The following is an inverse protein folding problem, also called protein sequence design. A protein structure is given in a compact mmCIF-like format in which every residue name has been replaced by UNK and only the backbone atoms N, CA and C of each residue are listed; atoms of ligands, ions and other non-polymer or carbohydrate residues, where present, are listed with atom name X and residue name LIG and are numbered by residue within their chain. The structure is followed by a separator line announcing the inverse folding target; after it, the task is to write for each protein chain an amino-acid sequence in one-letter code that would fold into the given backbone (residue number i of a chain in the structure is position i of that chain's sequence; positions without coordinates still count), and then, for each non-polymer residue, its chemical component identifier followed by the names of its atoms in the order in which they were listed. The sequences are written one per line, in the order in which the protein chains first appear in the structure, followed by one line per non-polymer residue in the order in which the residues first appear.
data_IF_517442491922
#
_entry.id   IF_517442491922
#
_cell.length_a   1.000
_cell.length_b   1.000
_cell.length_c   1.000
_cell.angle_alpha   90.00
_cell.angle_beta   90.00
_cell.angle_gamma   90.00
#
_symmetry.space_group_name_H-M   'P 1'
#
loop_
_entity.id
_entity.type
_entity.pdbx_description
1 polymer ?
#
# COMPACT_ATOMS: atom_id res chain seq x y z
N UNK A 1 54.51 21.37 -10.97
CA UNK A 1 52.99 21.66 -11.46
C UNK A 1 52.10 20.74 -11.10
N UNK A 2 51.85 20.18 -9.65
CA UNK A 2 51.48 18.95 -9.68
C UNK A 2 50.57 18.79 -7.87
N UNK A 3 50.17 20.13 -7.71
CA UNK A 3 48.90 20.15 -6.68
C UNK A 3 47.79 20.49 -6.76
N UNK A 4 47.12 21.11 -8.13
CA UNK A 4 46.12 21.00 -8.72
C UNK A 4 45.29 19.57 -9.48
N UNK A 5 46.52 18.90 -9.88
CA UNK A 5 45.77 17.44 -10.60
C UNK A 5 45.53 16.58 -9.56
N UNK A 6 46.39 16.45 -8.54
CA UNK A 6 46.19 15.58 -7.41
C UNK A 6 44.64 15.89 -6.65
N UNK A 7 44.27 17.34 -6.53
CA UNK A 7 43.00 17.47 -5.88
C UNK A 7 41.75 17.43 -7.07
N UNK A 8 42.41 17.59 -8.18
CA UNK A 8 41.48 16.75 -9.27
C UNK A 8 41.11 15.51 -9.54
N UNK A 9 41.99 14.82 -9.16
CA UNK A 9 41.88 13.20 -9.16
C UNK A 9 41.11 12.85 -7.53
N UNK A 10 41.15 13.42 -6.65
CA UNK A 10 40.91 13.24 -5.68
C UNK A 10 38.94 13.81 -5.60
N UNK A 11 39.17 14.54 -5.91
CA UNK A 11 37.69 15.25 -6.52
C UNK A 11 36.83 14.24 -7.52
N UNK A 12 37.45 13.59 -8.60
CA UNK A 12 36.68 12.64 -9.25
C UNK A 12 36.65 11.18 -8.56
N UNK A 13 37.55 11.00 -7.52
CA UNK A 13 37.41 9.54 -7.01
C UNK A 13 36.17 9.84 -6.17
N UNK A 14 35.72 11.14 -5.34
CA UNK A 14 34.82 11.32 -4.46
C UNK A 14 33.22 11.25 -5.13
N UNK A 15 33.73 11.84 -6.10
CA UNK A 15 32.02 12.03 -7.40
C UNK A 15 31.56 10.46 -7.94
N UNK A 16 32.89 9.69 -8.39
CA UNK A 16 32.34 8.04 -8.23
C UNK A 16 32.08 7.22 -7.15
N UNK A 17 32.34 8.02 -6.27
CA UNK A 17 32.02 6.81 -5.10
C UNK A 17 30.79 7.49 -4.99
N UNK A 18 30.32 8.74 -4.22
CA UNK A 18 28.78 9.10 -4.42
C UNK A 18 28.20 8.50 -5.63
N UNK A 19 28.46 8.55 -7.02
CA UNK A 19 27.00 7.70 -7.65
C UNK A 19 27.40 6.62 -7.30
N UNK A 20 28.37 5.95 -7.09
CA UNK A 20 27.87 4.25 -6.92
C UNK A 20 27.69 4.54 -5.70
N UNK A 21 27.52 4.88 -4.88
CA UNK A 21 26.58 5.16 -3.46
C UNK A 21 25.23 5.34 -3.94
N UNK A 22 24.73 6.19 -4.68
CA UNK A 22 23.17 6.66 -5.19
C UNK A 22 23.40 5.48 -5.61
N UNK A 23 23.69 4.54 -6.74
CA UNK A 23 23.49 3.92 -7.55
C UNK A 23 22.97 2.20 -6.60
N UNK A 24 23.57 2.36 -5.62
CA UNK A 24 23.25 1.10 -4.70
C UNK A 24 22.09 1.41 -3.56
N UNK A 25 21.63 2.51 -3.32
CA UNK A 25 20.14 2.42 -2.65
C UNK A 25 19.35 2.89 -3.76
N UNK A 26 19.30 3.23 -4.80
CA UNK A 26 18.49 2.85 -5.65
C UNK A 26 17.82 0.95 -5.76
N UNK A 27 19.03 0.61 -6.23
CA UNK A 27 18.78 -0.79 -6.21
C UNK A 27 18.19 -1.67 -5.28
N UNK A 28 18.84 -1.12 -4.27
CA UNK A 28 18.14 -1.73 -2.88
C UNK A 28 16.79 -1.37 -2.80
N UNK A 29 16.06 -0.02 -3.19
CA UNK A 29 14.97 0.17 -2.84
C UNK A 29 14.30 -0.55 -4.27
N UNK A 30 14.79 -1.06 -5.00
CA UNK A 30 14.24 -1.75 -6.13
C UNK A 30 13.46 -3.23 -5.73
N UNK A 31 13.84 -3.83 -5.20
CA UNK A 31 13.75 -5.20 -4.43
C UNK A 31 12.69 -4.88 -3.37
N UNK A 32 11.54 -5.51 -3.75
CA UNK A 32 10.24 -6.01 -3.19
C UNK A 32 9.97 -7.44 -3.10
N UNK A 33 10.28 -8.14 -1.81
CA UNK A 33 9.60 -9.24 -1.68
C UNK A 33 8.38 -9.26 -0.97
N UNK A 34 7.23 -10.02 -1.86
CA UNK A 34 5.76 -10.23 -1.62
C UNK A 34 5.87 -11.69 -0.69
N UNK A 35 5.42 -11.92 0.29
CA UNK A 35 5.37 -12.80 1.33
C UNK A 35 4.17 -13.67 0.79
N UNK A 36 3.77 -15.35 0.71
CA UNK A 36 3.10 -16.22 0.78
C UNK A 36 1.98 -15.99 0.84
N UNK A 37 0.69 -15.70 -0.31
CA UNK A 37 -0.39 -15.91 0.45
C UNK A 37 -1.49 -14.32 0.33
N UNK A 38 0.25 -13.54 -0.52
CA UNK A 38 -0.44 -12.04 -1.12
C UNK A 38 0.15 -11.98 -2.23
N UNK A 39 -0.40 -10.74 -2.67
CA UNK A 39 -0.39 -10.30 -4.16
C UNK A 39 -0.14 -8.87 -3.55
N UNK A 40 0.71 -8.23 -5.18
CA UNK A 40 1.65 -6.81 -4.84
C UNK A 40 0.66 -6.23 -5.47
N UNK A 41 -0.42 -5.13 -5.09
CA UNK A 41 -0.95 -4.24 -6.02
C UNK A 41 -0.12 -2.86 -6.27
N UNK A 42 0.55 -2.42 -7.47
CA UNK A 42 1.27 -1.87 -7.74
C UNK A 42 0.27 0.06 -8.09
N UNK A 43 1.01 0.74 -7.25
CA UNK A 43 0.52 2.25 -7.53
C UNK A 43 1.13 3.25 -7.55
N UNK A 44 1.23 3.66 -8.45
CA UNK A 44 2.05 4.95 -9.20
C UNK A 44 1.47 5.98 -9.36
N UNK A 45 1.78 7.12 -8.69
CA UNK A 45 1.61 8.32 -8.78
C UNK A 45 -0.59 8.07 -8.99
N UNK A 46 -1.25 7.85 -8.01
CA UNK A 46 -2.58 7.51 -7.97
C UNK A 46 -3.12 6.81 -8.58
N UNK A 47 -2.70 6.17 -9.94
CA UNK A 47 -2.63 4.91 -11.33
C UNK A 47 -2.58 3.57 -10.62
N UNK A 48 -3.35 2.88 -10.43
CA UNK A 48 -3.68 0.99 -10.41
C UNK A 48 -3.05 0.57 -11.31
N UNK A 49 -1.84 0.18 -11.12
CA UNK A 49 -1.64 -1.35 -12.26
C UNK A 49 -2.61 -2.26 -12.13
N UNK A 50 -3.39 -2.66 -13.67
CA UNK A 50 -3.81 -3.91 -13.52
C UNK A 50 -3.17 -5.22 -13.45
N UNK A 51 -1.62 -4.92 -13.75
CA UNK A 51 -1.05 -6.03 -13.53
C UNK A 51 -0.90 -6.67 -12.16
N UNK A 52 -0.95 -7.38 -11.15
CA UNK A 52 -0.45 -7.58 -9.69
C UNK A 52 0.79 -8.31 -9.81
N UNK A 53 1.42 -8.11 -8.81
CA UNK A 53 2.87 -9.28 -8.66
C UNK A 53 2.42 -10.29 -7.35
N UNK A 54 2.53 -11.63 -7.66
CA UNK A 54 2.84 -12.81 -7.30
C UNK A 54 3.55 -12.88 -6.08
N UNK A 55 3.38 -13.70 -5.35
CA UNK A 55 4.41 -14.06 -3.97
C UNK A 55 5.47 -14.10 -4.84
N UNK A 56 6.56 -13.61 -4.09
CA UNK A 56 8.26 -13.83 -4.72
C UNK A 56 8.91 -12.53 -4.90
N UNK A 57 10.07 -12.59 -5.59
CA UNK A 57 11.00 -11.18 -5.17
C UNK A 57 10.61 -10.35 -6.62
N UNK A 58 10.38 -9.55 -6.81
CA UNK A 58 10.18 -8.55 -8.06
C UNK A 58 11.13 -7.38 -7.53
N UNK A 59 11.71 -7.41 -8.94
CA UNK A 59 12.48 -6.27 -9.04
C UNK A 59 11.38 -4.87 -9.85
N UNK A 60 11.12 -3.66 -9.07
CA UNK A 60 10.43 -2.51 -9.61
C UNK A 60 10.90 -1.37 -9.27
N UNK A 61 10.12 -0.22 -10.08
CA UNK A 61 10.88 0.94 -10.16
C UNK A 61 10.39 1.16 -8.57
N UNK A 62 11.70 1.91 -7.69
CA UNK A 62 11.41 2.31 -6.46
C UNK A 62 10.68 3.58 -6.23
N UNK A 63 9.86 4.06 -6.86
CA UNK A 63 8.70 5.13 -6.85
C UNK A 63 7.36 4.53 -6.78
N UNK A 64 7.05 3.30 -7.05
CA UNK A 64 6.06 2.63 -7.02
C UNK A 64 5.66 2.24 -5.63
N UNK A 65 4.61 2.34 -5.19
CA UNK A 65 3.90 2.25 -4.01
C UNK A 65 3.46 0.63 -4.05
N UNK A 66 3.81 -0.05 -3.35
CA UNK A 66 3.47 -1.39 -3.50
C UNK A 66 2.47 -2.27 -2.49
N UNK A 67 0.87 -1.98 -2.33
CA UNK A 67 0.26 -2.78 -1.42
C UNK A 67 0.29 -4.19 -1.36
N UNK A 68 -0.17 -4.62 -0.03
CA UNK A 68 0.35 -6.18 -0.05
C UNK A 68 -1.21 -6.31 0.66
N UNK A 69 -2.05 -7.28 -0.60
CA UNK A 69 -3.40 -7.72 -0.37
C UNK A 69 -2.91 -9.17 -0.26
N UNK A 70 -3.77 -9.46 1.16
CA UNK A 70 -3.96 -11.26 1.14
C UNK A 70 -4.79 -11.72 0.07
N UNK A 71 -4.42 -12.66 -0.34
CA UNK A 71 -5.46 -13.55 -1.37
C UNK A 71 -5.63 -14.96 -0.33
N UNK A 72 -5.73 -14.87 0.76
CA UNK A 72 -5.93 -15.96 1.98
C UNK A 72 -7.87 -16.31 1.91
N UNK A 73 -8.00 -16.99 1.98
CA UNK A 73 -9.90 -17.29 2.52
C UNK A 73 -9.82 -16.54 3.87
N UNK A 74 -10.36 -15.41 4.31
CA UNK A 74 -10.64 -14.89 5.40
C UNK A 74 -12.42 -15.84 5.63
N UNK A 75 -12.26 -15.89 6.50
CA UNK A 75 -13.70 -16.13 7.26
C UNK A 75 -14.29 -15.02 7.98
N UNK A 76 -15.41 -14.41 7.56
CA UNK A 76 -15.62 -13.15 8.02
C UNK A 76 -17.10 -13.87 8.52
N UNK A 77 -17.13 -13.96 9.69
CA UNK A 77 -18.53 -14.33 10.43
C UNK A 77 -18.99 -12.99 11.10
N UNK A 78 -20.63 -12.76 10.54
CA UNK A 78 -20.93 -12.29 10.54
C UNK A 78 -21.70 -12.21 12.32
N UNK A 79 -20.91 -12.43 13.23
CA UNK A 79 -21.46 -12.82 14.57
C UNK A 79 -20.17 -12.13 15.61
N UNK A 80 -21.38 -11.23 16.68
CA UNK A 80 -20.97 -11.07 17.90
C UNK A 80 -19.76 -9.80 18.05
N UNK A 81 -20.68 -8.54 17.64
CA UNK A 81 -20.51 -7.71 18.09
C UNK A 81 -22.48 -7.53 18.49
N UNK A 82 -22.67 -8.01 19.99
CA UNK A 82 -23.45 -7.65 20.91
C UNK A 82 -24.09 -6.00 21.11
N UNK A 83 -24.04 -5.50 20.08
CA UNK A 83 -23.97 -3.62 20.46
C UNK A 83 -24.24 -2.92 19.26
N UNK A 84 -24.54 -3.80 17.92
CA UNK A 84 -25.23 -3.24 16.58
C UNK A 84 -26.66 -3.81 17.32
N UNK A 85 -27.72 -2.51 17.98
CA UNK A 85 -28.49 -2.62 18.38
C UNK A 85 -28.67 -2.55 20.14
N UNK A 86 -27.65 -1.69 20.57
CA UNK A 86 -27.51 -1.45 21.73
C UNK A 86 -27.33 -0.01 22.00
N UNK A 87 -28.19 1.02 20.39
CA UNK A 87 -28.75 2.41 21.78
C UNK A 87 -30.40 1.58 21.98
N UNK A 88 -30.17 1.62 22.87
CA UNK A 88 -31.20 1.57 24.09
C UNK A 88 -32.52 2.86 23.54
N UNK A 89 -32.86 2.85 21.92
CA UNK A 89 -34.22 3.29 21.64
C UNK A 89 -34.84 2.37 20.87
N UNK A 90 -35.83 2.13 20.56
CA UNK A 90 -37.04 2.25 19.74
C UNK A 90 -36.68 2.00 18.08
N UNK A 91 -35.86 1.63 17.69
CA UNK A 91 -35.14 0.96 15.96
C UNK A 91 -36.84 0.94 15.06
N UNK A 92 -37.82 1.48 15.04
CA UNK A 92 -39.30 1.86 14.72
C UNK A 92 -38.98 3.09 13.93
N UNK A 93 -39.44 2.36 12.50
CA UNK A 93 -39.35 3.73 11.80
C UNK A 93 -41.08 3.72 11.26
N UNK A 94 -41.42 5.41 12.26
CA UNK A 94 -42.76 5.61 11.93
C UNK A 94 -43.11 5.83 10.20
N UNK A 95 -44.27 4.97 9.88
CA UNK A 95 -44.40 5.24 8.39
C UNK A 95 -46.09 5.45 8.49
N UNK A 96 -46.50 6.12 7.51
CA UNK A 96 -47.60 7.11 7.49
C UNK A 96 -48.46 6.08 6.49
N UNK A 97 -49.60 5.53 6.15
CA UNK A 97 -50.58 4.59 5.52
C UNK A 97 -51.06 5.74 4.29
N UNK A 98 -51.51 5.27 3.00
CA UNK A 98 -52.35 6.10 2.59
C UNK A 98 -53.88 6.54 2.95
N UNK A 99 -54.35 5.87 4.27
CA UNK A 99 -54.96 6.19 5.00
C UNK A 99 -55.24 6.79 6.04
N UNK A 100 -53.73 7.13 6.20
CA UNK A 100 -53.73 8.26 7.01
C UNK A 100 -53.49 7.50 8.77
N UNK A 101 -53.46 6.09 8.12
CA UNK A 101 -52.53 5.40 9.76
C UNK A 101 -51.31 5.38 10.21
N UNK A 102 -50.56 5.63 11.33
CA UNK A 102 -49.40 5.99 11.51
C UNK A 102 -49.06 4.31 11.69
N UNK A 103 -47.91 3.53 11.38
CA UNK A 103 -47.76 2.65 11.59
C UNK A 103 -45.95 2.46 11.73
N UNK A 104 -45.78 1.66 13.08
CA UNK A 104 -44.61 0.88 13.43
C UNK A 104 -43.83 -0.43 12.93
N UNK A 105 -42.61 0.05 11.84
CA UNK A 105 -42.03 -1.20 11.30
C UNK A 105 -40.73 -1.40 12.49
#
# INVERSE_FOLDING_TARGET
MDQYEMQAKFGKGIGFFVLLFIAFVVLMKSLVVIPPGNVGVRVLFGKVNPKTLKSGLHLINPLVNVVKMSVRTEEYTMSIASAEGRRSGDDAIDALTSEGMNIRL
#
